data_IF_672234106279
#
_entry.id   IF_672234106279
#
_cell.length_a   1.000
_cell.length_b   1.000
_cell.length_c   1.000
_cell.angle_alpha   90.00
_cell.angle_beta   90.00
_cell.angle_gamma   90.00
#
_symmetry.space_group_name_H-M   'P 1'
#
loop_
_entity.id
_entity.type
_entity.pdbx_description
1 polymer ?
#
# COMPACT_ATOMS: atom_id res chain seq x y z
N UNK A 1 -21.55 3.56 27.26
CA UNK A 1 -21.92 1.98 26.42
C UNK A 1 -21.30 2.33 24.95
N UNK A 2 -19.81 2.14 24.94
CA UNK A 2 -18.94 2.25 23.53
C UNK A 2 -19.76 0.75 22.75
N UNK A 3 -20.80 1.19 21.49
CA UNK A 3 -21.30 1.25 20.83
C UNK A 3 -20.62 0.70 19.57
N UNK A 4 -20.02 -1.12 19.85
CA UNK A 4 -19.25 -2.14 18.91
C UNK A 4 -20.26 -1.57 17.67
N UNK A 5 -19.27 -0.88 16.47
CA UNK A 5 -19.79 -0.61 15.20
C UNK A 5 -19.71 -2.24 14.98
N UNK A 6 -20.53 -3.14 14.37
CA UNK A 6 -20.28 -4.38 13.96
C UNK A 6 -19.29 -4.07 12.82
N UNK A 7 -17.90 -4.55 12.53
CA UNK A 7 -17.40 -4.42 11.60
C UNK A 7 -18.10 -4.89 10.01
N UNK A 8 -18.08 -3.72 9.19
CA UNK A 8 -18.87 -4.09 7.92
C UNK A 8 -18.37 -5.89 7.16
N UNK A 9 -18.91 -6.28 6.43
CA UNK A 9 -18.33 -7.45 5.57
C UNK A 9 -18.00 -6.95 4.47
N UNK A 10 -16.49 -7.44 4.45
CA UNK A 10 -15.73 -7.31 3.44
C UNK A 10 -16.30 -7.96 1.61
N UNK A 11 -15.77 -7.09 0.71
CA UNK A 11 -16.09 -8.33 -0.76
C UNK A 11 -14.42 -8.89 -0.14
N UNK A 12 -14.74 -9.90 -0.76
CA UNK A 12 -13.53 -10.78 -0.94
C UNK A 12 -12.12 -10.35 -2.00
N UNK A 13 -12.37 -9.29 -2.46
CA UNK A 13 -11.93 -8.63 -3.63
C UNK A 13 -10.59 -8.13 -2.59
N UNK A 14 -11.50 -6.76 -1.83
CA UNK A 14 -10.83 -5.96 -0.49
C UNK A 14 -10.16 -6.80 0.64
N UNK A 15 -10.64 -8.23 0.80
CA UNK A 15 -10.01 -9.01 1.69
C UNK A 15 -8.85 -9.13 1.42
N UNK A 16 -8.76 -9.66 0.04
CA UNK A 16 -7.35 -10.31 -0.55
C UNK A 16 -6.49 -9.02 -0.83
N UNK A 17 -7.51 -8.45 -1.27
CA UNK A 17 -6.47 -7.15 -1.32
C UNK A 17 -5.48 -6.26 -0.16
N UNK A 18 -6.50 -6.34 1.13
CA UNK A 18 -5.43 -5.82 2.36
C UNK A 18 -4.65 -7.09 3.08
N UNK A 19 -4.82 -8.30 2.70
CA UNK A 19 -3.99 -9.26 2.72
C UNK A 19 -2.50 -9.12 2.67
N UNK A 20 -1.66 -9.33 2.86
CA UNK A 20 -0.13 -8.67 2.52
C UNK A 20 0.27 -7.88 2.80
N UNK A 21 1.58 -7.37 2.75
CA UNK A 21 2.20 -6.11 2.65
C UNK A 21 1.92 -5.35 0.85
N UNK A 22 1.46 -3.88 0.60
CA UNK A 22 1.17 -3.30 -0.40
C UNK A 22 2.35 -3.01 -1.14
N UNK A 23 2.52 -2.95 -2.57
CA UNK A 23 3.61 -2.66 -3.01
C UNK A 23 2.96 -1.38 -4.23
N UNK A 24 4.35 -1.07 -4.23
CA UNK A 24 4.41 0.19 -5.36
C UNK A 24 4.29 -0.11 -6.53
N UNK A 25 3.82 0.40 -7.62
CA UNK A 25 3.76 0.27 -9.19
C UNK A 25 4.98 0.71 -10.07
N UNK A 26 5.64 0.62 -10.50
CA UNK A 26 6.92 1.23 -10.86
C UNK A 26 6.93 0.43 -12.02
N UNK A 27 7.44 0.98 -13.41
CA UNK A 27 7.17 0.75 -14.72
C UNK A 27 6.75 -1.21 -14.94
N UNK A 28 5.59 -0.67 -14.86
CA UNK A 28 4.18 -2.11 -15.19
C UNK A 28 4.45 -3.03 -14.09
N UNK A 29 5.04 -2.95 -12.99
CA UNK A 29 5.63 -4.02 -12.23
C UNK A 29 5.30 -3.57 -10.84
N UNK A 30 4.49 -4.54 -9.78
CA UNK A 30 4.39 -4.19 -8.86
C UNK A 30 5.60 -4.65 -7.87
N UNK A 31 6.27 -3.94 -7.23
CA UNK A 31 7.78 -3.96 -6.93
C UNK A 31 7.95 -3.16 -5.05
N UNK A 32 8.31 -4.29 -4.55
CA UNK A 32 9.01 -3.86 -2.74
C UNK A 32 9.59 -2.46 -2.61
N UNK A 33 9.84 -1.70 -1.86
CA UNK A 33 10.78 -0.64 -1.91
C UNK A 33 12.40 -1.26 -1.61
N UNK A 34 13.08 -0.62 -2.24
CA UNK A 34 14.61 -0.43 -2.22
C UNK A 34 15.14 -0.41 -1.14
N UNK A 35 14.49 -0.07 0.03
CA UNK A 35 15.06 0.14 1.55
C UNK A 35 14.41 -1.38 2.11
N UNK A 36 13.14 -1.83 1.46
CA UNK A 36 12.36 -3.05 2.79
C UNK A 36 11.49 -2.50 3.59
N UNK A 37 11.76 -0.77 3.64
CA UNK A 37 10.92 -0.49 4.79
C UNK A 37 9.25 -0.45 4.43
N UNK A 38 8.58 -0.73 5.60
CA UNK A 38 7.10 -0.15 5.30
C UNK A 38 6.57 0.17 6.91
N UNK A 39 5.60 1.12 6.37
CA UNK A 39 4.72 1.69 7.56
C UNK A 39 3.02 0.85 7.54
N UNK A 40 2.52 1.12 8.75
CA UNK A 40 0.61 0.84 8.62
C UNK A 40 0.23 2.13 9.19
N UNK A 41 -0.97 1.80 7.84
CA UNK A 41 -2.03 2.83 7.80
C UNK A 41 -3.07 2.63 8.63
N UNK A 42 -3.60 3.32 9.53
CA UNK A 42 -5.10 2.58 10.32
C UNK A 42 -5.83 2.60 9.79
N UNK A 43 -7.11 2.12 10.40
CA UNK A 43 -8.60 2.39 9.97
C UNK A 43 -9.13 3.66 11.04
N UNK A 44 -9.75 4.46 9.74
CA UNK A 44 -9.67 6.19 10.56
C UNK A 44 -10.91 5.50 11.70
N UNK A 45 -11.70 4.79 11.38
CA UNK A 45 -13.21 4.09 12.05
C UNK A 45 -12.59 3.81 13.55
N UNK A 46 -11.71 3.26 13.34
CA UNK A 46 -11.45 2.24 15.06
C UNK A 46 -10.15 2.33 15.89
N UNK A 47 -8.93 2.68 14.70
CA UNK A 47 -7.57 3.31 14.80
C UNK A 47 -6.50 1.90 14.79
N UNK A 48 -7.25 1.31 14.49
CA UNK A 48 -6.50 -0.43 14.14
C UNK A 48 -6.04 -0.62 12.77
N UNK A 49 -5.24 -1.58 12.51
CA UNK A 49 -4.14 -1.17 11.49
C UNK A 49 -4.82 -1.54 10.20
N UNK A 50 -5.27 -1.27 9.26
CA UNK A 50 -6.00 -1.21 8.17
C UNK A 50 -5.01 -2.13 7.22
N UNK A 51 -3.45 -1.88 7.02
CA UNK A 51 -2.91 -2.30 5.86
C UNK A 51 -1.43 -2.04 6.56
N UNK A 52 -0.41 -3.15 5.59
CA UNK A 52 1.17 -2.32 5.81
C UNK A 52 1.69 -2.14 4.41
N UNK A 53 1.99 -1.23 3.91
CA UNK A 53 2.40 -0.72 2.87
C UNK A 53 4.21 -0.05 3.19
N UNK A 54 4.85 -0.57 1.65
CA UNK A 54 6.51 -0.72 1.29
C UNK A 54 6.60 1.14 1.57
N UNK A 55 7.07 1.37 2.00
CA UNK A 55 7.72 2.85 2.24
C UNK A 55 8.80 3.00 1.03
N UNK A 56 8.11 4.14 0.35
CA UNK A 56 9.76 4.60 -0.90
C UNK A 56 9.86 5.76 -0.33
N UNK A 57 11.59 5.07 -0.84
CA UNK A 57 12.49 6.47 -0.42
C UNK A 57 13.13 7.22 -2.38
N UNK A 58 13.78 7.79 -1.84
CA UNK A 58 14.13 8.48 -2.60
C UNK A 58 14.47 7.31 -4.21
N UNK A 59 15.28 6.66 -4.37
CA UNK A 59 15.71 5.62 -4.88
C UNK A 59 14.20 5.18 -5.45
N UNK A 60 13.76 4.46 -4.94
CA UNK A 60 12.32 4.31 -5.66
C UNK A 60 11.66 5.75 -6.42
N UNK A 61 11.83 6.53 -5.73
CA UNK A 61 11.22 7.72 -7.10
C UNK A 61 12.34 7.61 -8.16
N UNK A 62 13.40 7.69 -8.31
CA UNK A 62 14.41 7.64 -9.05
C UNK A 62 14.11 6.83 -10.25
N UNK A 63 13.57 5.10 -10.37
CA UNK A 63 12.65 4.52 -11.12
C UNK A 63 11.72 4.81 -11.45
N UNK A 64 10.96 5.45 -10.74
CA UNK A 64 9.34 5.60 -10.78
C UNK A 64 9.62 6.68 -12.38
N UNK A 65 10.23 7.91 -11.75
CA UNK A 65 11.19 9.21 -12.55
C UNK A 65 11.25 8.50 -14.43
N UNK A 66 12.25 7.99 -14.09
CA UNK A 66 12.83 7.07 -15.55
C UNK A 66 12.01 6.90 -16.25
N UNK A 67 11.05 5.31 -15.35
CA UNK A 67 10.03 4.93 -16.21
C UNK A 67 9.00 5.86 -17.12
N UNK A 68 8.58 6.55 -16.27
CA UNK A 68 7.75 7.84 -16.62
C UNK A 68 8.23 8.42 -18.00
N UNK A 69 9.59 8.44 -17.90
CA UNK A 69 9.88 8.85 -19.13
C UNK A 69 10.51 8.32 -19.84
N UNK A 70 10.77 7.28 -19.86
CA UNK A 70 10.78 6.00 -20.80
C UNK A 70 9.77 5.73 -21.36
N UNK A 71 8.23 6.25 -20.63
CA UNK A 71 7.63 5.79 -21.42
C UNK A 71 6.39 6.88 -22.08
N UNK A 72 7.17 7.82 -22.21
CA UNK A 72 7.14 9.06 -22.76
C UNK A 72 8.01 9.50 -24.37
N UNK A 73 9.17 8.99 -24.00
CA UNK A 73 9.21 9.27 -25.36
C UNK A 73 9.39 8.06 -26.13
#
# INVERSE_FOLDING_TARGET
MMSSIAAPKLKEKVEKFLSGKKKMYINGSFVESASGKTFDTPNPATGERLATVYEGDAEDIDRAVKAAREAFD
#
